data_IF_512659059615
#
_entry.id   IF_512659059615
#
_cell.length_a   1.000
_cell.length_b   1.000
_cell.length_c   1.000
_cell.angle_alpha   90.00
_cell.angle_beta   90.00
_cell.angle_gamma   90.00
#
_symmetry.space_group_name_H-M   'P 1'
#
loop_
_entity.id
_entity.type
_entity.pdbx_description
1 polymer ?
#
# COMPACT_ATOMS: atom_id res chain seq x y z
N UNK A 1 13.91 20.40 -16.73
CA UNK A 1 13.60 20.66 -15.60
C UNK A 1 14.53 19.42 -14.32
N UNK A 2 15.16 20.10 -13.42
CA UNK A 2 15.77 18.92 -12.61
C UNK A 2 15.20 17.83 -11.82
N UNK A 3 15.00 16.91 -11.55
CA UNK A 3 14.88 15.69 -10.86
C UNK A 3 14.99 16.22 -9.22
N UNK A 4 13.97 16.02 -8.53
CA UNK A 4 13.94 16.45 -6.84
C UNK A 4 14.65 15.38 -6.13
N UNK A 5 14.84 13.82 -6.59
CA UNK A 5 15.52 12.66 -6.50
C UNK A 5 16.78 11.41 -7.48
N UNK A 6 16.89 10.94 -6.48
CA UNK A 6 18.41 10.34 -7.55
C UNK A 6 18.55 8.97 -6.80
N UNK A 7 19.17 8.17 -8.13
CA UNK A 7 19.44 6.67 -7.85
C UNK A 7 19.49 6.45 -6.50
N UNK A 8 19.97 7.08 -5.25
CA UNK A 8 20.16 6.50 -3.65
C UNK A 8 19.51 7.97 -3.08
N UNK A 9 18.25 8.12 -3.36
CA UNK A 9 17.31 8.41 -2.20
C UNK A 9 16.35 7.58 -2.13
N UNK A 10 15.94 7.47 -0.75
CA UNK A 10 15.14 6.29 -0.56
C UNK A 10 13.91 6.00 -1.29
N UNK A 11 13.60 4.58 -1.46
CA UNK A 11 12.17 4.50 -1.91
C UNK A 11 11.09 5.16 -1.83
N UNK A 12 10.81 5.26 0.00
CA UNK A 12 9.97 5.82 0.41
C UNK A 12 10.00 7.42 0.13
N UNK A 13 11.32 8.12 0.29
CA UNK A 13 11.47 9.66 -0.05
C UNK A 13 11.22 9.68 -1.17
N UNK A 14 11.27 9.05 -2.36
CA UNK A 14 10.72 9.24 -3.80
C UNK A 14 8.67 9.44 -3.82
N UNK A 15 8.44 8.52 -3.13
CA UNK A 15 6.71 8.58 -3.46
C UNK A 15 6.46 9.65 -2.03
N UNK A 16 6.70 10.42 -1.59
CA UNK A 16 6.62 10.77 -0.64
C UNK A 16 6.72 12.60 -1.06
N UNK A 17 7.82 12.17 -2.38
CA UNK A 17 7.61 13.47 -3.28
C UNK A 17 7.10 13.58 -4.47
N UNK A 18 6.66 12.60 -5.03
CA UNK A 18 6.21 12.08 -6.46
C UNK A 18 5.64 10.71 -6.40
N UNK A 19 3.72 10.62 -5.14
CA UNK A 19 3.34 10.23 -5.04
C UNK A 19 3.12 9.14 -6.46
N UNK A 20 2.89 9.65 -7.55
CA UNK A 20 2.44 8.70 -9.17
C UNK A 20 3.71 7.64 -9.09
N UNK A 21 4.43 7.89 -8.92
CA UNK A 21 5.95 7.29 -8.78
C UNK A 21 5.58 5.49 -8.34
N UNK A 22 4.60 5.80 -7.13
CA UNK A 22 4.12 4.24 -6.83
C UNK A 22 3.73 3.46 -7.02
N UNK A 23 3.09 3.71 -8.91
CA UNK A 23 2.74 2.72 -9.45
C UNK A 23 3.61 2.21 -10.36
N UNK A 24 4.59 2.83 -10.49
CA UNK A 24 5.95 2.60 -11.43
C UNK A 24 6.59 1.36 -10.72
N UNK A 25 6.34 1.78 -9.20
CA UNK A 25 7.53 1.23 -8.13
C UNK A 25 6.37 -0.20 -8.14
N UNK A 26 4.99 -0.57 -8.21
CA UNK A 26 4.31 -1.75 -7.84
C UNK A 26 4.36 -2.59 -9.25
N UNK A 27 4.68 -1.78 -10.18
CA UNK A 27 4.85 -2.57 -12.02
C UNK A 27 6.00 -2.90 -11.74
N UNK A 28 7.43 -2.30 -11.29
CA UNK A 28 8.09 -3.46 -10.98
C UNK A 28 9.02 -4.12 -9.38
N UNK A 29 7.75 -4.06 -8.55
CA UNK A 29 7.63 -4.78 -7.42
C UNK A 29 8.92 -4.21 -6.47
N UNK A 30 9.33 -3.49 -6.11
CA UNK A 30 9.58 -2.51 -5.62
C UNK A 30 8.69 -1.76 -4.29
N UNK A 31 9.27 -2.27 -2.96
CA UNK A 31 8.35 -1.82 -1.88
C UNK A 31 8.54 -0.70 -1.46
N UNK A 32 7.72 0.17 -1.07
CA UNK A 32 8.01 1.77 -0.96
C UNK A 32 7.46 1.98 0.39
N UNK A 33 6.31 0.94 0.85
CA UNK A 33 5.33 1.37 1.85
C UNK A 33 6.28 0.74 3.24
N UNK A 34 6.71 -0.62 3.75
CA UNK A 34 7.05 -1.42 4.39
C UNK A 34 8.58 -1.01 4.57
N UNK A 35 9.29 -1.72 2.99
CA UNK A 35 10.55 -1.83 2.59
C UNK A 35 11.40 -0.35 2.05
N UNK A 36 10.80 0.50 1.96
CA UNK A 36 11.17 1.93 1.18
C UNK A 36 12.31 2.56 1.63
N UNK A 37 12.46 2.12 3.27
CA UNK A 37 13.76 2.45 3.84
C UNK A 37 15.41 2.25 3.70
N UNK A 38 15.35 2.58 2.21
CA UNK A 38 16.83 1.70 1.52
C UNK A 38 16.81 2.85 0.10
N UNK A 39 17.78 2.85 -0.64
CA UNK A 39 18.15 3.31 -2.01
C UNK A 39 17.46 2.33 -3.12
N UNK A 40 16.69 3.60 -3.86
CA UNK A 40 16.40 3.06 -5.39
C UNK A 40 17.54 2.20 -6.00
N UNK A 41 18.35 2.45 -5.71
CA UNK A 41 19.79 1.74 -6.60
C UNK A 41 19.61 -0.09 -6.36
N UNK A 42 19.31 -0.09 -4.60
CA UNK A 42 20.29 -1.50 -3.78
C UNK A 42 18.36 -2.01 -4.37
N UNK A 43 17.26 -1.80 -4.01
CA UNK A 43 15.80 -2.14 -4.40
C UNK A 43 15.81 -2.61 -5.78
N UNK A 44 16.35 -1.81 -6.85
CA UNK A 44 16.21 -2.28 -8.23
C UNK A 44 17.16 -3.51 -8.47
N UNK A 45 18.59 -3.57 -8.06
CA UNK A 45 19.43 -4.61 -8.12
C UNK A 45 18.90 -6.08 -7.74
N UNK A 46 18.11 -5.66 -6.79
CA UNK A 46 17.50 -6.72 -5.57
C UNK A 46 16.34 -7.55 -6.77
N UNK A 47 15.74 -6.81 -7.33
CA UNK A 47 14.57 -7.29 -8.44
C UNK A 47 15.31 -7.22 -10.24
N UNK A 48 16.66 -7.23 -9.83
CA UNK A 48 16.96 -7.33 -11.14
C UNK A 48 16.67 -6.72 -12.27
N UNK A 49 16.63 -5.52 -11.73
CA UNK A 49 16.24 -3.84 -12.85
C UNK A 49 17.47 -3.05 -12.97
N UNK A 50 17.25 -2.75 -14.56
CA UNK A 50 18.45 -1.85 -14.81
C UNK A 50 18.24 -0.46 -14.28
N UNK A 51 18.89 0.19 -13.26
CA UNK A 51 18.80 1.25 -12.22
C UNK A 51 18.59 2.18 -13.58
N UNK A 52 19.75 2.79 -14.66
CA UNK A 52 19.79 3.73 -15.55
C UNK A 52 18.15 3.78 -16.35
N UNK A 53 17.60 2.28 -16.68
CA UNK A 53 16.02 2.64 -17.14
C UNK A 53 15.50 3.05 -16.39
N UNK A 54 15.31 2.57 -15.43
CA UNK A 54 14.58 2.74 -14.38
C UNK A 54 14.41 4.01 -13.78
N UNK A 55 15.42 4.66 -13.46
CA UNK A 55 15.61 6.23 -13.80
C UNK A 55 14.94 7.16 -14.92
N UNK A 56 15.07 6.58 -15.78
CA UNK A 56 14.96 7.29 -17.53
C UNK A 56 13.45 7.15 -17.33
N UNK A 57 12.37 5.89 -16.54
CA UNK A 57 11.24 5.72 -16.66
C UNK A 57 10.14 6.67 -15.54
N UNK A 58 11.10 7.12 -14.93
CA UNK A 58 10.60 7.80 -13.50
C UNK A 58 10.82 9.55 -14.04
N UNK A 59 12.40 9.81 -14.68
CA UNK A 59 12.00 11.14 -15.47
C UNK A 59 10.95 11.56 -16.34
N UNK A 60 10.72 10.40 -17.39
CA UNK A 60 9.40 10.52 -18.20
C UNK A 60 8.17 10.66 -17.36
N UNK A 61 8.40 10.03 -16.20
CA UNK A 61 6.49 10.14 -15.49
C UNK A 61 6.71 11.20 -14.88
N UNK A 62 7.64 11.48 -14.34
CA UNK A 62 7.90 13.13 -13.63
C UNK A 62 7.78 14.25 -14.31
N UNK A 63 8.02 14.33 -15.60
CA UNK A 63 7.91 14.93 -17.16
C UNK A 63 6.17 15.58 -17.51
N UNK A 64 6.22 13.72 -17.28
CA UNK A 64 4.68 13.83 -17.94
C UNK A 64 3.19 14.77 -17.35
N UNK A 65 3.58 14.24 -15.42
CA UNK A 65 3.33 15.04 -15.01
C UNK A 65 3.44 17.04 -14.70
N UNK A 66 4.42 17.37 -15.29
CA UNK A 66 4.55 18.44 -15.13
C UNK A 66 5.71 18.94 -14.22
N UNK A 67 6.20 17.84 -13.57
CA UNK A 67 6.96 18.02 -12.75
C UNK A 67 6.19 18.76 -11.29
N UNK A 68 5.00 18.79 -11.36
CA UNK A 68 3.86 18.83 -10.09
C UNK A 68 3.52 17.46 -9.48
N UNK A 69 3.23 17.29 -8.50
CA UNK A 69 2.55 16.63 -7.54
C UNK A 69 1.05 16.49 -7.68
N UNK A 70 0.54 17.28 -8.88
CA UNK A 70 -0.92 17.57 -9.16
C UNK A 70 -1.55 16.45 -9.80
N UNK A 71 -2.32 16.07 -8.54
CA UNK A 71 -3.05 14.81 -8.68
C UNK A 71 -3.35 14.18 -7.09
N UNK A 72 -2.13 13.84 -6.39
CA UNK A 72 -1.98 13.35 -5.13
C UNK A 72 -1.30 13.86 -3.85
N UNK A 73 -2.05 14.51 -2.76
CA UNK A 73 -1.31 15.61 -1.85
C UNK A 73 -0.29 15.52 -1.65
N UNK A 74 0.89 15.98 -1.73
CA UNK A 74 2.06 16.13 -0.82
C UNK A 74 1.67 16.00 0.94
N UNK A 75 1.82 14.81 1.44
CA UNK A 75 1.28 14.95 3.39
C UNK A 75 2.77 15.25 4.19
N UNK A 76 3.66 15.76 3.61
CA UNK A 76 4.92 15.61 4.68
C UNK A 76 4.69 16.69 5.40
N UNK A 77 3.83 18.21 4.86
CA UNK A 77 3.74 19.40 5.71
C UNK A 77 2.43 19.25 6.19
N UNK A 78 1.41 18.29 5.90
CA UNK A 78 0.68 18.64 7.16
C UNK A 78 -0.09 18.49 8.70
N UNK A 79 -0.77 18.75 8.68
CA UNK A 79 -0.88 18.43 10.84
C UNK A 79 -0.88 16.86 10.47
N UNK A 80 -1.24 16.14 11.67
CA UNK A 80 -1.23 14.65 12.24
C UNK A 80 -3.18 14.87 12.40
N UNK A 81 -3.75 15.41 12.53
CA UNK A 81 -5.20 15.63 12.68
C UNK A 81 -5.79 15.08 11.39
N UNK A 82 -5.17 16.10 10.36
CA UNK A 82 -5.88 16.32 9.31
C UNK A 82 -4.83 14.97 8.12
N UNK A 83 -3.83 14.59 8.47
CA UNK A 83 -3.94 13.08 7.54
C UNK A 83 -4.47 12.01 8.22
N UNK A 84 -4.41 11.67 9.16
CA UNK A 84 -5.37 10.57 10.51
C UNK A 84 -6.87 11.02 9.73
N UNK A 85 -7.24 12.22 9.49
CA UNK A 85 -8.92 12.31 8.88
C UNK A 85 -8.79 11.70 7.63
N UNK A 86 -7.87 12.25 6.39
CA UNK A 86 -7.72 11.56 5.46
C UNK A 86 -7.43 10.27 5.32
N UNK A 87 -7.00 9.65 6.24
CA UNK A 87 -6.63 8.33 6.48
C UNK A 87 -7.72 7.41 6.43
N UNK A 88 -8.75 7.95 7.38
CA UNK A 88 -10.10 7.15 7.85
C UNK A 88 -11.15 7.60 6.63
N UNK A 89 -11.14 8.95 5.86
CA UNK A 89 -12.28 8.79 4.92
C UNK A 89 -11.82 8.00 3.43
N UNK A 90 -10.53 8.64 2.92
CA UNK A 90 -9.96 8.16 1.97
C UNK A 90 -9.31 6.63 2.09
N UNK A 91 -9.28 5.98 2.94
CA UNK A 91 -8.60 4.54 2.99
C UNK A 91 -9.45 3.62 3.61
N UNK A 92 -9.77 3.93 5.16
CA UNK A 92 -10.53 2.82 5.82
C UNK A 92 -12.05 2.87 5.14
N UNK A 93 -12.72 4.25 4.47
CA UNK A 93 -14.12 3.74 4.72
C UNK A 93 -13.83 2.95 3.20
N UNK A 94 -13.27 3.38 2.77
CA UNK A 94 -12.95 2.94 1.11
C UNK A 94 -12.65 1.44 0.94
N UNK A 95 -11.74 1.18 1.76
CA UNK A 95 -11.71 -0.38 2.18
C UNK A 95 -12.86 -1.43 2.62
N UNK A 96 -13.63 -0.68 3.72
CA UNK A 96 -14.36 -1.36 4.34
C UNK A 96 -15.56 -1.75 2.93
N UNK A 97 -15.63 -1.04 2.44
CA UNK A 97 -16.64 -0.39 1.53
C UNK A 97 -16.29 -1.66 -0.09
N UNK A 98 -15.20 -1.78 -0.38
CA UNK A 98 -14.49 -2.24 -1.59
C UNK A 98 -14.78 -4.04 -0.74
N UNK A 99 -13.71 -4.40 0.19
CA UNK A 99 -14.20 -5.78 0.66
C UNK A 99 -15.25 -6.21 0.75
N UNK A 100 -16.24 -5.61 1.21
CA UNK A 100 -18.09 -5.99 1.40
C UNK A 100 -18.55 -6.40 0.08
N UNK A 101 -18.20 -5.17 -0.99
CA UNK A 101 -18.13 -5.10 -2.50
C UNK A 101 -18.13 -6.50 -3.03
N UNK A 102 -16.58 -6.89 -2.74
CA UNK A 102 -15.41 -8.09 -3.77
C UNK A 102 -15.51 -9.29 -3.12
N UNK A 103 -16.11 -8.85 -1.96
CA UNK A 103 -16.52 -10.91 -1.29
C UNK A 103 -17.50 -11.71 -1.97
N UNK A 104 -18.88 -11.39 -2.18
CA UNK A 104 -19.53 -12.57 -3.15
C UNK A 104 -18.81 -12.43 -4.15
N UNK A 105 -18.08 -11.89 -5.05
CA UNK A 105 -17.32 -12.03 -6.39
C UNK A 105 -16.40 -13.21 -6.47
N UNK A 106 -15.87 -12.26 -5.67
CA UNK A 106 -13.96 -13.43 -5.26
C UNK A 106 -15.15 -15.08 -5.13
N UNK A 107 -15.80 -15.15 -4.00
CA UNK A 107 -16.54 -16.52 -3.45
C UNK A 107 -17.49 -16.98 -4.85
N UNK A 108 -17.91 -16.53 -5.92
CA UNK A 108 -18.34 -16.37 -6.87
C UNK A 108 -17.44 -17.41 -7.83
N UNK A 109 -16.58 -16.56 -8.43
CA UNK A 109 -15.13 -17.03 -9.09
C UNK A 109 -14.79 -18.19 -8.97
N UNK A 110 -13.83 -18.12 -7.62
CA UNK A 110 -13.60 -19.74 -6.81
C UNK A 110 -14.65 -20.85 -7.12
N UNK A 111 -15.84 -20.62 -6.50
CA UNK A 111 -16.99 -21.32 -6.53
C UNK A 111 -16.99 -22.29 -7.95
N UNK A 112 -16.89 -21.03 -9.26
CA UNK A 112 -17.50 -21.74 -10.49
C UNK A 112 -16.30 -22.50 -11.48
N UNK A 113 -14.66 -21.15 -11.45
CA UNK A 113 -14.00 -21.88 -12.19
C UNK A 113 -13.03 -22.79 -11.56
N UNK A 114 -13.05 -22.91 -9.46
CA UNK A 114 -11.88 -23.27 -8.85
C UNK A 114 -11.65 -24.95 -9.50
N UNK A 115 -12.75 -25.52 -9.91
CA UNK A 115 -12.31 -27.15 -10.13
C UNK A 115 -11.42 -27.21 -11.51
N UNK A 116 -11.08 -26.23 -12.36
CA UNK A 116 -10.44 -26.10 -13.79
C UNK A 116 -9.40 -24.91 -13.53
N UNK A 117 -9.64 -23.71 -12.08
CA UNK A 117 -8.30 -23.07 -12.05
C UNK A 117 -8.14 -23.46 -10.48
N UNK A 118 -7.38 -23.60 -10.20
CA UNK A 118 -7.00 -24.35 -8.63
C UNK A 118 -6.10 -23.05 -7.73
N UNK A 119 -5.88 -21.75 -8.31
CA UNK A 119 -5.19 -20.56 -7.91
C UNK A 119 -6.44 -19.88 -7.07
N UNK A 120 -7.87 -19.97 -8.01
CA UNK A 120 -8.99 -19.18 -7.84
C UNK A 120 -9.25 -19.76 -5.96
N UNK A 121 -8.90 -21.09 -5.82
CA UNK A 121 -9.40 -21.57 -4.27
C UNK A 121 -8.93 -20.81 -3.51
N UNK A 122 -7.07 -20.33 -3.86
CA UNK A 122 -6.27 -20.27 -3.04
C UNK A 122 -6.03 -18.31 -2.84
N UNK A 123 -6.70 -17.34 -4.32
CA UNK A 123 -7.08 -16.19 -3.80
C UNK A 123 -8.89 -16.08 -3.08
N UNK A 124 -9.31 -17.06 -2.95
CA UNK A 124 -10.46 -16.80 -1.85
C UNK A 124 -10.03 -17.26 -0.52
N UNK A 125 -8.77 -18.10 -0.28
CA UNK A 125 -8.28 -18.12 1.18
C UNK A 125 -7.69 -16.69 1.44
N UNK A 126 -7.12 -16.65 0.52
CA UNK A 126 -6.16 -15.44 1.32
C UNK A 126 -6.67 -13.87 0.83
N UNK A 127 -7.62 -13.98 0.46
CA UNK A 127 -8.84 -12.58 0.32
C UNK A 127 -9.42 -12.53 1.56
N UNK A 128 -9.97 -13.74 2.35
CA UNK A 128 -10.91 -13.78 3.63
C UNK A 128 -9.98 -13.40 4.42
N UNK A 129 -8.62 -14.20 4.59
CA UNK A 129 -7.48 -13.63 5.09
C UNK A 129 -7.46 -12.30 5.68
N UNK A 130 -6.65 -11.41 4.31
CA UNK A 130 -6.62 -10.11 4.23
C UNK A 130 -7.68 -9.25 4.82
N UNK A 131 -8.80 -9.75 4.25
CA UNK A 131 -10.19 -9.06 4.49
C UNK A 131 -10.05 -8.85 6.49
N UNK A 132 -9.97 -10.36 6.71
CA UNK A 132 -10.63 -10.11 8.16
C UNK A 132 -9.37 -9.22 8.78
N UNK A 133 -8.04 -9.24 8.33
CA UNK A 133 -6.84 -8.79 9.37
C UNK A 133 -6.90 -7.12 8.61
N UNK A 134 -7.16 -6.13 7.57
CA UNK A 134 -7.55 -5.21 7.23
C UNK A 134 -8.71 -4.55 8.16
N UNK A 135 -9.59 -5.53 8.32
CA UNK A 135 -11.50 -4.78 9.19
C UNK A 135 -10.60 -4.85 10.75
N UNK A 136 -10.06 -5.86 11.26
CA UNK A 136 -9.70 -5.75 12.41
C UNK A 136 -8.92 -4.73 13.13
N UNK A 137 -7.16 -4.35 12.03
CA UNK A 137 -6.66 -3.37 11.88
C UNK A 137 -7.13 -2.20 11.71
N UNK A 138 -7.61 -1.78 10.82
CA UNK A 138 -8.15 -0.20 10.82
C UNK A 138 -9.04 -0.10 12.00
N UNK A 139 -10.29 -0.96 12.49
CA UNK A 139 -10.91 -0.64 14.06
C UNK A 139 -10.20 -0.01 15.33
N UNK A 140 -8.88 -1.19 15.25
CA UNK A 140 -8.29 -0.77 16.31
C UNK A 140 -7.70 0.62 16.04
N UNK A 141 -6.94 0.66 14.96
CA UNK A 141 -6.64 1.91 14.68
C UNK A 141 -7.37 3.39 14.98
N UNK A 142 -8.38 3.35 14.50
CA UNK A 142 -9.34 4.20 14.69
C UNK A 142 -9.73 4.47 16.14
N UNK A 143 -10.13 3.13 16.37
CA UNK A 143 -10.65 3.17 18.26
C UNK A 143 -9.55 4.07 18.88
N UNK A 144 -8.73 3.42 18.83
CA UNK A 144 -7.47 3.00 19.86
C UNK A 144 -5.91 4.02 19.57
N UNK A 145 -5.29 3.51 18.40
CA UNK A 145 -4.30 4.16 18.08
C UNK A 145 -4.28 5.61 17.70
N UNK A 146 -5.34 5.72 16.73
CA UNK A 146 -5.23 7.31 16.38
C UNK A 146 -6.02 8.21 17.59
N UNK A 147 -6.26 8.17 18.84
CA UNK A 147 -7.19 8.64 19.11
C UNK A 147 -5.61 9.33 20.27
N UNK A 148 -4.94 8.12 20.43
CA UNK A 148 -3.11 8.19 21.76
C UNK A 148 -2.23 8.98 20.86
N UNK A 149 -2.50 8.86 19.28
CA UNK A 149 -1.70 9.85 18.48
C UNK A 149 -1.87 11.11 18.76
N UNK A 150 -3.03 11.36 18.62
CA UNK A 150 -3.54 12.63 18.68
C UNK A 150 -3.21 13.46 20.15
N UNK A 151 -3.22 12.74 21.33
CA UNK A 151 -3.12 13.01 23.05
C UNK A 151 -1.34 13.11 22.54
N UNK A 152 -0.67 12.58 22.26
CA UNK A 152 1.08 12.63 22.46
C UNK A 152 1.34 13.72 21.85
N UNK A 153 0.72 14.42 21.02
CA UNK A 153 1.40 15.62 20.42
C UNK A 153 1.61 16.76 21.41
N UNK A 154 1.21 16.27 22.60
CA UNK A 154 1.52 17.65 24.29
C UNK A 154 2.36 16.84 25.15
N UNK A 155 2.63 15.49 24.90
CA UNK A 155 2.70 14.68 26.08
C UNK A 155 4.19 14.42 26.40
N UNK A 156 3.88 13.69 27.82
CA UNK A 156 5.57 13.49 28.41
C UNK A 156 6.09 12.22 28.43
N UNK A 157 7.67 11.86 28.17
CA UNK A 157 8.09 10.88 28.20
C UNK A 157 7.58 9.52 28.08
N UNK A 158 7.41 9.42 29.37
CA UNK A 158 6.34 7.45 29.61
C UNK A 158 5.31 7.22 28.92
N UNK A 159 4.50 8.48 28.14
CA UNK A 159 3.50 7.85 27.46
C UNK A 159 4.19 7.77 25.88
N UNK A 160 5.06 7.87 25.86
CA UNK A 160 5.71 7.72 24.34
C UNK A 160 6.04 5.92 23.71
N UNK A 161 6.83 5.51 25.22
CA UNK A 161 6.89 4.32 25.06
C UNK A 161 5.77 3.31 24.49
N UNK A 162 4.33 3.95 24.90
CA UNK A 162 3.29 2.92 25.25
C UNK A 162 3.41 2.52 23.53
N UNK A 163 3.29 3.56 22.96
CA UNK A 163 2.69 4.49 21.65
C UNK A 163 3.77 3.66 20.76
N UNK A 164 5.06 3.98 20.48
CA UNK A 164 5.71 3.21 19.66
C UNK A 164 5.85 1.39 19.73
N UNK A 165 5.27 1.29 20.88
CA UNK A 165 5.57 -0.74 20.65
C UNK A 165 3.67 -0.81 20.08
N UNK A 166 3.23 0.01 20.29
CA UNK A 166 1.56 0.13 19.21
C UNK A 166 2.04 0.43 17.73
N UNK A 167 2.87 1.36 17.81
CA UNK A 167 3.51 1.78 16.00
C UNK A 167 3.86 0.60 15.42
N UNK A 168 5.31 -0.02 16.00
CA UNK A 168 5.53 -1.64 15.94
C UNK A 168 4.75 -2.45 15.89
N UNK A 169 3.83 -2.32 16.30
CA UNK A 169 2.68 -3.93 16.07
C UNK A 169 1.62 -3.28 14.64
N UNK A 170 1.58 -2.48 14.68
CA UNK A 170 1.00 -2.28 13.18
C UNK A 170 2.07 -2.43 12.36
N UNK A 171 2.78 -1.74 12.13
CA UNK A 171 4.02 -2.26 11.25
C UNK A 171 3.91 -3.53 10.88
N UNK A 172 4.39 -4.37 11.87
CA UNK A 172 4.19 -6.12 11.59
C UNK A 172 2.57 -6.55 11.12
N UNK A 173 1.62 -5.95 11.22
CA UNK A 173 0.31 -6.23 10.61
C UNK A 173 0.48 -5.79 8.95
N UNK A 174 1.29 -4.78 9.21
CA UNK A 174 1.19 -4.22 7.74
C UNK A 174 2.31 -4.87 6.53
N UNK A 175 3.08 -5.82 7.38
CA UNK A 175 3.92 -6.45 6.70
C UNK A 175 3.67 -7.83 6.37
N UNK A 176 2.31 -8.46 7.37
CA UNK A 176 1.48 -9.63 6.95
C UNK A 176 0.99 -8.76 5.94
N UNK A 177 -0.19 -8.31 6.09
CA UNK A 177 -1.03 -7.91 4.81
C UNK A 177 -0.43 -7.54 3.32
N UNK A 178 0.49 -6.77 3.53
CA UNK A 178 1.87 -7.01 2.51
C UNK A 178 1.93 -8.33 1.69
N UNK A 179 2.56 -9.01 3.03
CA UNK A 179 2.97 -10.97 2.46
C UNK A 179 1.86 -11.16 1.80
N UNK A 180 0.26 -11.00 2.19
CA UNK A 180 -1.12 -11.41 1.03
C UNK A 180 -1.26 -11.17 -0.13
N UNK A 181 -1.14 -9.89 0.11
CA UNK A 181 -0.93 -9.34 -1.22
C UNK A 181 -0.17 -9.64 -2.59
N UNK A 182 1.39 -9.59 -1.81
CA UNK A 182 2.21 -10.16 -2.84
C UNK A 182 1.63 -11.48 -3.39
N UNK A 183 1.42 -12.67 -2.11
CA UNK A 183 1.21 -13.80 -2.48
C UNK A 183 -0.28 -13.54 -3.70
N UNK A 184 -1.36 -13.11 -3.33
CA UNK A 184 -2.31 -12.41 -4.37
C UNK A 184 -1.74 -12.38 -6.01
N UNK A 185 -0.86 -11.36 -6.07
CA UNK A 185 -0.43 -10.85 -7.32
C UNK A 185 0.55 -12.12 -8.02
N UNK A 186 1.30 -13.39 -7.00
CA UNK A 186 1.96 -14.16 -7.55
C UNK A 186 1.30 -15.04 -7.89
N UNK A 187 -0.04 -15.86 -7.52
CA UNK A 187 -0.54 -16.51 -7.88
C UNK A 187 -1.37 -16.52 -9.19
N UNK A 188 -2.15 -15.26 -9.02
CA UNK A 188 -2.67 -14.15 -10.59
C UNK A 188 -1.74 -14.01 -11.62
N UNK A 189 -0.86 -14.00 -11.26
CA UNK A 189 0.31 -13.81 -12.79
C UNK A 189 0.14 -12.44 -13.22
N UNK A 190 0.10 -11.43 -11.65
CA UNK A 190 0.42 -10.17 -12.02
C UNK A 190 -1.57 -9.92 -11.93
N UNK A 191 -2.13 -10.29 -11.63
CA UNK A 191 -3.79 -10.46 -12.00
C UNK A 191 -3.92 -10.49 -13.20
N UNK A 192 -3.27 -11.08 -14.41
CA UNK A 192 -3.12 -11.25 -15.50
C UNK A 192 -4.65 -13.03 -15.93
N UNK A 193 -5.97 -12.15 -16.28
CA UNK A 193 -6.58 -13.39 -16.06
C UNK A 193 -6.45 -14.47 -17.41
N UNK A 194 -6.96 -15.49 -17.52
CA UNK A 194 -6.41 -16.64 -18.49
C UNK A 194 -7.75 -15.80 -19.47
N UNK A 195 -7.41 -16.93 -20.68
CA UNK A 195 -7.91 -16.60 -21.98
C UNK A 195 -9.52 -16.85 -21.91
N UNK A 196 -10.17 -17.63 -20.55
CA UNK A 196 -11.12 -18.70 -20.76
C UNK A 196 -12.13 -17.70 -19.79
N UNK A 197 -11.00 -16.58 -19.15
CA UNK A 197 -11.95 -15.80 -17.65
C UNK A 197 -12.53 -15.35 -18.22
N UNK A 198 -14.13 -15.38 -17.66
CA UNK A 198 -15.32 -14.34 -17.93
C UNK A 198 -15.19 -13.48 -17.28
N UNK A 199 -16.50 -12.13 -17.66
CA UNK A 199 -16.54 -11.28 -17.11
C UNK A 199 -16.16 -11.01 -15.66
N UNK A 200 -16.74 -11.83 -14.86
CA UNK A 200 -16.60 -11.62 -13.19
C UNK A 200 -15.15 -11.90 -12.92
N UNK A 201 -14.79 -12.89 -13.39
CA UNK A 201 -13.42 -13.43 -13.05
C UNK A 201 -12.22 -12.16 -13.26
N UNK A 202 -12.09 -11.27 -14.39
CA UNK A 202 -11.43 -10.16 -15.09
C UNK A 202 -11.67 -9.20 -14.36
N UNK A 203 -12.74 -8.83 -13.74
CA UNK A 203 -13.59 -7.98 -12.88
C UNK A 203 -12.68 -8.02 -11.30
N UNK A 204 -12.90 -9.14 -10.74
CA UNK A 204 -12.06 -9.63 -9.06
C UNK A 204 -10.72 -9.24 -9.23
N UNK A 205 -9.93 -9.97 -10.09
CA UNK A 205 -8.83 -9.35 -10.53
C UNK A 205 -8.09 -8.18 -10.87
N UNK A 206 -8.78 -7.06 -11.33
CA UNK A 206 -8.90 -5.89 -11.63
C UNK A 206 -9.33 -5.27 -10.40
N UNK A 207 -10.26 -5.55 -9.02
CA UNK A 207 -10.58 -4.98 -8.02
C UNK A 207 -9.62 -5.64 -7.01
N UNK A 208 -8.71 -6.61 -7.67
CA UNK A 208 -7.98 -7.23 -6.46
C UNK A 208 -6.38 -5.85 -6.44
N UNK A 209 -6.51 -6.02 -8.17
CA UNK A 209 -5.19 -5.17 -8.55
C UNK A 209 -5.14 -3.54 -7.61
N UNK A 210 -7.02 -3.52 -7.48
CA UNK A 210 -6.91 -1.75 -6.89
C UNK A 210 -6.65 -1.63 -5.57
N UNK A 211 -7.59 -2.98 -5.04
CA UNK A 211 -7.49 -2.71 -3.75
C UNK A 211 -5.76 -3.10 -3.32
N UNK A 212 -4.91 -3.79 -3.54
CA UNK A 212 -2.95 -3.61 -3.26
C UNK A 212 -2.87 -2.46 -3.39
N UNK A 213 -3.26 -1.81 -4.52
CA UNK A 213 -2.75 -0.57 -5.09
C UNK A 213 -3.18 0.74 -4.17
N UNK A 214 -4.54 0.48 -3.45
CA UNK A 214 -5.19 1.04 -2.53
C UNK A 214 -4.31 0.82 -0.73
N UNK A 215 -4.01 -0.06 -0.42
CA UNK A 215 -3.52 -0.38 0.72
C UNK A 215 -1.84 -0.11 0.64
N UNK A 216 -1.22 -0.24 -0.28
CA UNK A 216 -0.18 0.14 0.01
C UNK A 216 0.27 1.46 -0.24
N UNK A 217 -0.23 2.62 -0.92
CA UNK A 217 -0.53 3.84 -0.45
C UNK A 217 -1.30 4.48 0.85
N UNK A 218 -1.80 3.51 1.22
CA UNK A 218 -2.51 3.78 3.13
C UNK A 218 -1.35 3.44 3.90
N UNK A 219 -0.97 2.18 3.63
CA UNK A 219 0.37 2.25 4.65
C UNK A 219 1.51 2.65 4.66
N UNK A 220 2.07 3.36 3.27
CA UNK A 220 2.99 4.10 2.78
C UNK A 220 2.53 5.53 3.61
N UNK A 221 1.29 6.04 3.61
CA UNK A 221 1.39 7.20 4.70
C UNK A 221 1.30 7.08 6.18
N UNK A 222 0.90 5.99 6.42
CA UNK A 222 1.14 5.28 7.78
C UNK A 222 2.71 5.09 8.18
N UNK A 223 3.44 4.55 7.64
CA UNK A 223 4.73 3.94 7.83
C UNK A 223 5.89 5.22 7.79
N UNK A 224 5.63 5.94 6.66
CA UNK A 224 6.60 6.96 6.23
C UNK A 224 6.14 8.27 6.33
N UNK A 225 5.28 8.30 6.53
CA UNK A 225 4.67 10.12 6.84
C UNK A 225 4.12 10.19 8.38
N UNK A 226 3.49 9.60 8.97
CA UNK A 226 1.88 9.51 10.48
C UNK A 226 3.60 8.88 11.27
N UNK A 227 3.42 7.67 11.42
CA UNK A 227 3.91 7.39 12.58
C UNK A 227 5.43 7.71 12.82
N UNK A 228 6.42 8.25 11.85
CA UNK A 228 7.65 8.84 11.64
C UNK A 228 7.46 9.81 12.77
N UNK A 229 6.58 10.81 13.15
CA UNK A 229 6.14 11.66 13.60
C UNK A 229 6.28 11.65 15.18
N UNK A 230 5.97 10.63 15.55
CA UNK A 230 5.72 9.86 17.00
C UNK A 230 6.88 9.19 17.52
N UNK A 231 7.69 8.66 17.08
CA UNK A 231 8.89 7.82 16.85
C UNK A 231 9.97 7.94 17.35
N UNK A 232 10.23 9.63 16.51
CA UNK A 232 11.28 10.32 16.76
C UNK A 232 11.69 10.89 17.96
#
# INVERSE_FOLDING_TARGET
>A
MKMPFEQHSLVKDIVNIFPQSSDLFKRNRLDFCCGGNRPLSEAALEQNLDVPELMNQLEELYKKHNGTAENMEVWTDTDSEELIEHIKNKYHRELEEELKMLSPYVTKVAKVHGERHDELLKVNELFYELKKELLEHTAKEEATVFPLLLELESADVEKRAGIIAEIEELEKEHDHAGSILKQLREITEDFNPPIDACGTYRLVYKRLEALESHTFMHVHLENNILFPRFIA
#
